data_IF_498405506357
#
_entry.id   IF_498405506357
#
_cell.length_a   1.000
_cell.length_b   1.000
_cell.length_c   1.000
_cell.angle_alpha   90.00
_cell.angle_beta   90.00
_cell.angle_gamma   90.00
#
_symmetry.space_group_name_H-M   'P 1'
#
loop_
_entity.id
_entity.type
_entity.pdbx_description
1 polymer ?
#
# COMPACT_ATOMS: atom_id res chain seq x y z
N UNK A 1 -15.41 42.34 -15.35
CA UNK A 1 -15.63 40.89 -15.56
C UNK A 1 -14.10 40.49 -16.49
N UNK A 2 -13.19 40.07 -15.30
CA UNK A 2 -12.11 39.53 -15.70
C UNK A 2 -12.27 37.30 -15.86
N UNK A 3 -12.01 37.23 -17.29
CA UNK A 3 -12.07 35.81 -17.73
C UNK A 3 -10.81 35.13 -16.53
N UNK A 4 -11.12 34.05 -16.13
CA UNK A 4 -9.97 33.40 -15.79
C UNK A 4 -8.73 32.89 -16.58
N UNK A 5 -7.87 32.61 -16.28
CA UNK A 5 -6.71 32.82 -17.25
C UNK A 5 -7.04 31.09 -17.98
N UNK A 6 -6.56 30.85 -18.96
CA UNK A 6 -6.99 29.54 -19.76
C UNK A 6 -6.01 28.42 -19.44
N UNK A 7 -6.30 27.03 -19.26
CA UNK A 7 -5.25 26.22 -18.30
C UNK A 7 -4.71 25.57 -19.62
N UNK A 8 -2.94 26.14 -19.86
CA UNK A 8 -2.45 25.66 -21.16
C UNK A 8 -2.74 24.05 -21.27
N UNK A 9 -2.77 23.21 -22.40
CA UNK A 9 -2.82 21.94 -22.62
C UNK A 9 -1.56 20.92 -22.45
N UNK A 10 -0.74 21.66 -21.59
CA UNK A 10 0.91 21.31 -21.76
C UNK A 10 0.99 20.17 -20.25
N UNK A 11 -0.10 19.55 -19.60
CA UNK A 11 -0.34 19.02 -18.46
C UNK A 11 -0.33 17.66 -18.97
N UNK A 12 0.01 16.84 -20.40
CA UNK A 12 -0.11 16.00 -21.35
C UNK A 12 1.07 15.02 -21.16
N UNK A 13 2.18 16.19 -21.48
CA UNK A 13 3.44 15.36 -22.14
C UNK A 13 4.28 15.40 -21.14
N UNK A 14 4.17 13.91 -20.12
CA UNK A 14 5.78 13.62 -19.41
C UNK A 14 6.64 13.73 -20.45
N UNK A 15 7.58 14.34 -20.92
CA UNK A 15 8.95 13.68 -22.10
C UNK A 15 9.82 13.16 -21.44
N UNK A 16 9.89 13.25 -19.72
CA UNK A 16 11.10 12.36 -19.28
C UNK A 16 9.89 11.28 -18.10
N UNK A 17 9.56 10.07 -17.97
CA UNK A 17 8.76 9.28 -17.09
C UNK A 17 10.38 9.85 -16.04
N UNK A 18 11.19 10.07 -15.82
CA UNK A 18 12.06 10.37 -14.44
C UNK A 18 12.14 11.84 -14.02
N UNK A 19 11.87 12.80 -14.92
CA UNK A 19 11.70 14.19 -14.66
C UNK A 19 10.80 14.41 -13.21
N UNK A 20 11.15 15.10 -12.07
CA UNK A 20 10.47 14.78 -11.25
C UNK A 20 9.91 16.58 -11.24
N UNK A 21 8.08 16.61 -11.59
CA UNK A 21 7.30 17.76 -11.82
C UNK A 21 7.50 18.44 -10.65
N UNK A 22 7.06 19.94 -10.74
CA UNK A 22 7.79 20.97 -9.41
C UNK A 22 8.92 20.61 -8.30
N UNK A 23 9.69 20.07 -9.20
CA UNK A 23 11.55 19.55 -8.14
C UNK A 23 12.03 20.79 -7.47
N UNK A 24 11.48 22.20 -8.07
CA UNK A 24 11.84 23.29 -7.59
C UNK A 24 11.07 23.76 -5.90
N UNK A 25 9.75 23.19 -6.04
CA UNK A 25 9.01 23.41 -5.27
C UNK A 25 9.37 22.91 -4.17
N UNK A 26 8.73 23.79 -2.47
CA UNK A 26 9.00 22.95 -1.28
C UNK A 26 7.85 22.20 -1.49
N UNK A 27 7.91 21.06 -0.07
CA UNK A 27 6.96 20.15 -0.07
C UNK A 27 5.73 20.91 0.38
N UNK A 28 5.51 22.19 0.96
CA UNK A 28 4.24 22.45 1.55
C UNK A 28 3.47 23.51 0.30
N UNK A 29 4.42 24.12 -0.71
CA UNK A 29 4.06 24.63 -2.32
C UNK A 29 3.30 23.31 -2.91
N UNK A 30 4.24 21.92 -2.91
CA UNK A 30 3.49 20.43 -3.39
C UNK A 30 1.90 20.48 -2.62
N UNK A 31 2.22 20.73 -1.63
CA UNK A 31 0.63 19.87 -0.62
C UNK A 31 -0.58 21.23 -1.12
N UNK A 32 -0.20 22.48 -1.11
CA UNK A 32 -1.44 23.34 -1.24
C UNK A 32 -1.55 23.10 -3.20
N UNK A 33 -0.70 22.44 -4.31
CA UNK A 33 -1.39 21.55 -5.03
C UNK A 33 -2.08 20.45 -4.99
N UNK A 34 -1.54 19.89 -4.27
CA UNK A 34 -2.28 19.12 -4.01
C UNK A 34 -3.97 18.94 -3.48
N UNK A 35 -3.80 20.18 -2.32
CA UNK A 35 -5.31 20.49 -2.29
C UNK A 35 -6.03 20.91 -3.15
N UNK A 36 -5.34 21.64 -3.85
CA UNK A 36 -5.72 22.11 -5.45
C UNK A 36 -6.80 21.04 -6.38
N UNK A 37 -5.84 20.18 -6.27
CA UNK A 37 -6.28 19.39 -7.59
C UNK A 37 -7.21 18.76 -7.02
N UNK A 38 -7.29 18.27 -5.69
CA UNK A 38 -8.43 17.57 -4.97
C UNK A 38 -9.90 18.13 -4.48
N UNK A 39 -9.50 19.55 -4.71
CA UNK A 39 -10.76 20.34 -4.57
C UNK A 39 -11.23 20.82 -5.96
N UNK A 40 -10.77 19.88 -7.03
CA UNK A 40 -11.66 20.14 -8.07
C UNK A 40 -12.25 18.62 -8.55
N UNK A 41 -11.86 17.70 -7.78
CA UNK A 41 -12.69 16.20 -7.86
C UNK A 41 -13.76 16.84 -7.09
N UNK A 42 -15.05 15.44 -7.80
CA UNK A 42 -16.28 15.92 -7.11
C UNK A 42 -16.51 14.74 -5.96
N UNK A 43 -15.84 14.15 -5.90
CA UNK A 43 -15.81 12.96 -5.13
C UNK A 43 -14.15 12.05 -5.15
N UNK A 44 -13.77 10.98 -4.41
CA UNK A 44 -12.38 10.65 -4.53
C UNK A 44 -12.91 9.38 -3.62
N UNK A 45 -12.19 8.13 -4.44
CA UNK A 45 -12.04 6.86 -3.54
C UNK A 45 -10.46 6.74 -3.74
N UNK A 46 -9.56 6.57 -2.60
CA UNK A 46 -8.31 6.57 -1.84
C UNK A 46 -7.92 4.82 -1.83
N UNK A 47 -7.11 4.07 -2.54
CA UNK A 47 -6.46 2.86 -2.68
C UNK A 47 -6.12 3.00 -1.09
N UNK A 48 -6.09 2.84 0.11
CA UNK A 48 -5.51 3.25 1.27
C UNK A 48 -5.02 1.86 1.97
N UNK A 49 -3.62 2.02 2.40
CA UNK A 49 -3.30 0.65 2.91
C UNK A 49 -2.75 0.87 4.56
N UNK A 50 -2.44 2.06 5.05
CA UNK A 50 -1.86 2.59 5.88
C UNK A 50 -0.90 2.59 6.10
N UNK A 51 0.12 2.76 5.06
CA UNK A 51 1.28 3.25 4.95
C UNK A 51 1.38 4.91 4.83
N UNK A 52 2.40 5.24 5.12
CA UNK A 52 2.43 6.74 5.50
C UNK A 52 2.31 7.53 4.19
N UNK A 53 2.37 6.95 2.92
CA UNK A 53 1.77 7.73 1.55
C UNK A 53 0.49 7.72 1.35
N UNK A 54 0.00 6.80 1.66
CA UNK A 54 -1.75 6.77 1.32
C UNK A 54 -2.72 7.18 2.41
N UNK A 55 -1.99 7.31 3.78
CA UNK A 55 -2.46 8.40 4.79
C UNK A 55 -1.95 9.28 4.58
N UNK A 56 -1.28 10.03 3.97
CA UNK A 56 -1.15 11.72 3.61
C UNK A 56 -2.12 11.63 2.58
N UNK A 57 -2.29 10.99 1.63
CA UNK A 57 -2.98 11.24 0.90
C UNK A 57 -4.62 11.34 1.32
N UNK A 58 -5.37 10.04 2.22
CA UNK A 58 -6.35 10.28 2.22
C UNK A 58 -6.47 11.28 3.57
N UNK A 59 -5.90 11.74 4.01
CA UNK A 59 -5.98 13.16 5.21
C UNK A 59 -6.30 14.41 4.75
N UNK A 60 -5.45 14.46 3.27
CA UNK A 60 -5.95 15.77 2.36
C UNK A 60 -6.51 15.49 2.00
N UNK A 61 -7.21 14.38 1.21
CA UNK A 61 -8.70 14.25 0.33
C UNK A 61 -9.52 14.18 1.23
N UNK A 62 -9.73 13.98 2.94
CA UNK A 62 -10.63 14.30 3.89
C UNK A 62 -10.85 15.63 3.98
N UNK A 63 -9.98 16.53 4.42
CA UNK A 63 -9.54 17.63 4.04
C UNK A 63 -10.46 18.77 3.40
N UNK A 64 -10.28 18.38 2.14
CA UNK A 64 -10.78 18.77 0.88
C UNK A 64 -12.25 18.66 0.86
N UNK A 65 -12.41 17.86 0.80
CA UNK A 65 -14.06 16.88 0.55
C UNK A 65 -14.62 16.25 1.77
N UNK A 66 -14.34 16.54 2.80
CA UNK A 66 -14.95 16.05 3.75
C UNK A 66 -15.66 14.32 3.69
N UNK A 67 -16.94 14.29 3.75
CA UNK A 67 -17.46 12.70 3.24
C UNK A 67 -17.47 12.51 2.19
N UNK A 68 -17.08 13.19 1.24
CA UNK A 68 -17.04 12.93 -0.86
C UNK A 68 -15.75 12.25 -0.49
N UNK A 69 -14.47 11.80 0.21
CA UNK A 69 -13.52 11.23 0.33
C UNK A 69 -13.54 9.83 0.78
N UNK A 70 -13.34 8.84 0.52
CA UNK A 70 -13.53 7.38 0.75
C UNK A 70 -12.11 6.62 0.85
N UNK A 71 -11.55 6.67 1.95
CA UNK A 71 -10.49 5.21 1.93
C UNK A 71 -11.00 3.98 1.68
N UNK A 72 -10.06 2.99 0.86
CA UNK A 72 -10.99 1.78 0.41
C UNK A 72 -9.22 0.83 0.76
N UNK A 73 -9.62 -0.02 1.95
CA UNK A 73 -8.70 -0.99 1.96
C UNK A 73 -9.10 -2.15 1.68
N UNK A 74 -7.93 -2.90 0.62
CA UNK A 74 -8.18 -4.39 0.18
C UNK A 74 -7.43 -5.29 1.21
N UNK A 75 -8.43 -6.02 1.26
CA UNK A 75 -8.15 -7.00 2.96
C UNK A 75 -8.29 -8.62 1.75
N UNK A 76 -6.82 -9.51 2.33
CA UNK A 76 -6.78 -10.68 1.23
C UNK A 76 -5.68 -11.54 2.59
N UNK A 77 -5.80 -12.83 2.63
CA UNK A 77 -5.06 -13.47 3.51
C UNK A 77 -3.16 -12.91 3.51
N UNK A 78 -3.12 -11.91 2.44
CA UNK A 78 -1.54 -11.31 2.26
C UNK A 78 -1.34 -10.27 2.84
N UNK A 79 -2.85 -9.78 3.52
CA UNK A 79 -2.97 -8.84 4.38
C UNK A 79 -2.34 -8.47 5.80
N UNK A 80 -1.53 -8.29 6.90
CA UNK A 80 -1.39 -9.12 7.83
C UNK A 80 -2.30 -7.89 8.71
N UNK A 81 -3.17 -8.78 10.02
CA UNK A 81 -4.45 -8.49 10.94
C UNK A 81 -4.14 -7.07 11.18
N UNK A 82 -2.49 -6.98 11.73
CA UNK A 82 -2.47 -5.78 12.99
C UNK A 82 -2.18 -4.77 12.07
N UNK A 83 -1.64 -5.20 10.37
CA UNK A 83 -1.70 -3.97 9.58
C UNK A 83 -3.45 -3.23 9.52
N UNK A 84 -4.02 -4.15 9.70
CA UNK A 84 -5.26 -3.40 8.99
C UNK A 84 -5.78 -2.81 10.40
N UNK A 85 -5.59 -3.47 11.89
CA UNK A 85 -5.98 -2.54 13.12
C UNK A 85 -5.24 -1.28 12.73
N UNK A 86 -3.87 -1.03 12.17
CA UNK A 86 -3.34 0.06 12.83
C UNK A 86 -3.78 1.41 11.53
N UNK A 87 -4.14 0.52 10.19
CA UNK A 87 -4.91 1.32 9.19
C UNK A 87 -6.15 2.11 9.75
N UNK A 88 -7.30 1.05 9.91
CA UNK A 88 -8.14 1.67 10.90
C UNK A 88 -7.97 2.83 11.99
N UNK A 89 -7.27 2.51 13.16
CA UNK A 89 -7.13 3.33 13.71
C UNK A 89 -6.35 4.74 13.31
N UNK A 90 -5.86 4.69 12.23
CA UNK A 90 -5.42 5.87 11.61
C UNK A 90 -6.25 6.83 10.85
N UNK A 91 -7.19 5.96 10.32
CA UNK A 91 -8.11 6.65 9.50
C UNK A 91 -9.32 7.41 10.64
N UNK A 92 -9.76 6.52 11.75
CA UNK A 92 -10.40 6.92 12.76
C UNK A 92 -9.66 8.29 13.21
N UNK A 93 -8.44 8.17 13.49
CA UNK A 93 -7.78 9.71 14.02
C UNK A 93 -8.21 11.03 12.70
N UNK A 94 -8.17 10.35 11.37
CA UNK A 94 -8.10 11.10 10.66
C UNK A 94 -9.99 12.09 10.58
N UNK A 95 -10.37 11.11 10.78
CA UNK A 95 -12.07 11.25 10.80
C UNK A 95 -12.69 10.66 9.43
N UNK A 96 -11.72 10.26 8.45
CA UNK A 96 -12.30 9.46 7.15
C UNK A 96 -12.77 8.54 7.40
N UNK A 97 -13.91 8.35 5.70
CA UNK A 97 -14.74 7.19 6.02
C UNK A 97 -13.90 6.51 5.52
N UNK A 98 -13.91 5.28 5.62
CA UNK A 98 -13.11 4.15 5.03
C UNK A 98 -13.75 2.77 5.35
N UNK A 99 -13.75 2.03 4.05
CA UNK A 99 -14.22 0.66 4.21
C UNK A 99 -13.09 -0.01 3.75
N UNK A 100 -13.38 -2.01 3.64
CA UNK A 100 -12.66 -2.90 3.59
C UNK A 100 -13.44 -3.56 2.57
N UNK A 101 -12.74 -4.29 1.14
CA UNK A 101 -12.91 -4.85 0.02
C UNK A 101 -11.95 -6.41 0.29
N UNK A 102 -12.89 -7.20 0.26
CA UNK A 102 -11.97 -8.48 -0.03
C UNK A 102 -11.37 -8.64 -1.45
N UNK A 103 -9.94 -9.01 -1.65
CA UNK A 103 -9.57 -8.81 -3.05
C UNK A 103 -9.23 -10.27 -3.80
N UNK A 104 -9.43 -11.11 -2.54
CA UNK A 104 -9.11 -12.32 -3.25
C UNK A 104 -7.89 -13.22 -4.26
N UNK A 105 -7.01 -11.99 -3.87
CA UNK A 105 -5.80 -12.25 -5.01
C UNK A 105 -5.28 -13.98 -5.23
N UNK A 106 -5.39 -14.52 -3.80
CA UNK A 106 -5.06 -15.90 -3.70
C UNK A 106 -5.58 -16.85 -4.43
N UNK A 107 -6.98 -16.33 -5.28
CA UNK A 107 -8.01 -17.70 -5.76
C UNK A 107 -7.30 -17.64 -7.06
N UNK A 108 -5.92 -16.36 -7.81
CA UNK A 108 -5.38 -16.12 -8.78
C UNK A 108 -4.26 -17.19 -9.09
N UNK A 109 -3.90 -18.29 -9.63
CA UNK A 109 -2.89 -18.63 -9.73
C UNK A 109 -1.94 -18.25 -10.71
N UNK A 110 -1.86 -17.06 -10.78
CA UNK A 110 -1.16 -15.94 -11.44
C UNK A 110 -0.08 -15.88 -10.24
N UNK A 111 -1.45 -14.78 -9.04
CA UNK A 111 -0.90 -14.49 -8.01
C UNK A 111 -0.19 -15.53 -6.87
N UNK A 112 -1.12 -17.07 -7.01
CA UNK A 112 -0.60 -17.29 -6.40
C UNK A 112 0.91 -18.69 -6.24
N UNK A 113 1.06 -18.89 -7.39
CA UNK A 113 2.14 -19.55 -8.26
C UNK A 113 3.59 -18.09 -7.93
N UNK A 114 3.00 -17.63 -7.48
CA UNK A 114 4.23 -16.22 -6.41
C UNK A 114 5.26 -15.84 -8.08
N UNK A 115 5.01 -15.17 -8.72
CA UNK A 115 5.83 -14.99 -10.07
C UNK A 115 6.49 -13.41 -9.64
N UNK A 116 7.27 -13.04 -10.07
CA UNK A 116 8.77 -11.94 -10.21
C UNK A 116 7.61 -10.83 -10.17
N UNK A 117 6.65 -10.84 -10.83
CA UNK A 117 5.35 -9.55 -11.16
C UNK A 117 4.50 -9.97 -10.41
N UNK A 118 4.32 -10.91 -9.30
CA UNK A 118 3.19 -11.67 -8.81
C UNK A 118 2.01 -9.98 -7.80
N UNK A 119 2.79 -8.83 -7.92
CA UNK A 119 2.58 -7.39 -7.49
C UNK A 119 1.61 -6.90 -8.52
N UNK A 120 1.47 -6.97 -9.81
CA UNK A 120 0.90 -6.49 -10.73
C UNK A 120 -0.84 -7.55 -10.58
N UNK A 121 -0.47 -8.66 -10.34
CA UNK A 121 -2.22 -9.04 -10.37
C UNK A 121 -1.97 -9.26 -8.83
N UNK A 122 -1.65 -8.84 -7.73
CA UNK A 122 -2.84 -8.17 -6.47
C UNK A 122 -2.95 -7.00 -6.52
N UNK A 123 -2.13 -6.09 -7.10
CA UNK A 123 -2.71 -4.34 -7.80
C UNK A 123 -3.94 -4.61 -8.94
N UNK A 124 -4.34 -5.48 -9.73
CA UNK A 124 -4.87 -5.50 -10.31
C UNK A 124 -6.38 -6.04 -10.12
N UNK A 125 -6.22 -7.06 -8.90
CA UNK A 125 -7.88 -7.38 -7.91
C UNK A 125 -8.09 -6.69 -7.20
N UNK A 126 -7.01 -5.70 -6.44
CA UNK A 126 -7.55 -4.34 -5.65
C UNK A 126 -7.98 -3.12 -6.79
N UNK A 127 -7.99 -2.94 -7.72
CA UNK A 127 -8.24 -1.48 -9.16
C UNK A 127 -9.66 -2.49 -9.03
N UNK A 128 -10.00 -3.58 -9.88
CA UNK A 128 -11.48 -4.30 -9.66
C UNK A 128 -12.15 -3.64 -8.58
N UNK A 129 -11.87 -4.00 -7.54
CA UNK A 129 -12.53 -3.68 -6.17
C UNK A 129 -12.80 -2.23 -6.22
N UNK A 130 -11.87 -1.34 -6.51
CA UNK A 130 -11.80 -0.01 -6.28
C UNK A 130 -12.42 0.73 -7.34
N UNK A 131 -12.96 0.24 -8.51
CA UNK A 131 -13.60 0.28 -9.61
C UNK A 131 -15.35 0.55 -9.43
N UNK A 132 -15.32 -1.21 -8.54
CA UNK A 132 -16.84 -1.43 -8.11
C UNK A 132 -16.97 -0.41 -6.81
N UNK A 133 -16.40 0.22 -5.93
CA UNK A 133 -17.09 1.31 -5.17
C UNK A 133 -16.57 2.49 -5.67
N UNK A 134 -16.32 2.79 -6.91
CA UNK A 134 -16.30 3.64 -7.56
C UNK A 134 -17.87 4.10 -7.89
N UNK A 135 -18.19 2.67 -8.71
CA UNK A 135 -19.45 2.72 -9.34
C UNK A 135 -20.43 2.50 -8.34
N UNK A 136 -20.57 2.39 -7.35
CA UNK A 136 -21.32 2.35 -6.42
C UNK A 136 -21.60 4.18 -5.64
N UNK A 137 -20.34 4.29 -5.26
CA UNK A 137 -20.50 5.96 -5.00
C UNK A 137 -20.85 6.67 -6.35
N UNK A 138 -20.90 6.82 -7.24
CA UNK A 138 -20.96 7.24 -8.57
C UNK A 138 -22.92 7.00 -8.79
N UNK A 139 -23.35 6.24 -8.24
CA UNK A 139 -24.93 5.93 -8.50
C UNK A 139 -25.85 6.58 -7.44
N UNK A 140 -25.09 6.29 -6.17
CA UNK A 140 -25.63 7.00 -4.96
C UNK A 140 -25.59 8.51 -5.06
N UNK A 141 -24.85 9.64 -6.39
CA UNK A 141 -24.62 10.31 -6.18
C UNK A 141 -25.50 11.08 -7.21
N UNK A 142 -26.41 9.95 -8.15
CA UNK A 142 -27.68 9.81 -9.07
C UNK A 142 -28.47 9.70 -8.64
N UNK A 143 -28.81 9.32 -7.61
CA UNK A 143 -29.62 8.66 -6.97
C UNK A 143 -30.65 7.64 -7.50
N UNK A 144 -29.54 6.75 -8.37
CA UNK A 144 -30.51 5.80 -9.09
C UNK A 144 -30.15 4.27 -8.28
N UNK A 145 -31.11 3.14 -8.12
CA UNK A 145 -30.92 1.99 -7.11
C UNK A 145 -29.85 1.46 -8.05
N UNK A 146 -28.76 0.56 -7.34
CA UNK A 146 -27.61 -0.17 -7.99
C UNK A 146 -28.64 -1.44 -8.57
N UNK A 147 -28.37 -1.51 -10.07
CA UNK A 147 -28.76 -2.47 -10.17
C UNK A 147 -27.78 -4.21 -9.67
N UNK A 148 -28.03 -5.13 -9.38
CA UNK A 148 -27.96 -6.10 -7.94
C UNK A 148 -26.76 -6.81 -9.12
N UNK A 149 -26.51 -6.59 -10.30
CA UNK A 149 -25.32 -7.33 -11.54
C UNK A 149 -24.79 -6.20 -11.92
N UNK A 150 -23.87 -5.76 -11.32
CA UNK A 150 -22.73 -4.53 -12.27
C UNK A 150 -21.64 -5.68 -12.39
N UNK A 151 -21.88 -6.48 -14.15
CA UNK A 151 -21.30 -7.26 -14.35
C UNK A 151 -19.82 -6.92 -14.79
N UNK A 152 -18.48 -8.20 -14.95
CA UNK A 152 -17.25 -7.48 -14.38
C UNK A 152 -16.64 -7.08 -15.60
N UNK A 153 -17.15 -6.49 -16.79
CA UNK A 153 -16.88 -6.15 -18.24
C UNK A 153 -17.48 -4.34 -18.46
N UNK A 154 -17.02 -3.42 -17.30
CA UNK A 154 -17.26 -1.93 -17.61
C UNK A 154 -15.79 -1.42 -17.86
N UNK A 155 -15.40 -1.78 -19.17
CA UNK A 155 -14.48 -0.98 -19.89
C UNK A 155 -14.42 0.19 -19.35
N UNK A 156 -12.91 0.82 -18.69
CA UNK A 156 -12.97 2.15 -18.02
C UNK A 156 -12.93 3.52 -19.08
N UNK A 157 -14.36 3.54 -19.45
CA UNK A 157 -14.97 4.74 -19.07
C UNK A 157 -14.45 5.75 -18.49
N UNK A 158 -13.83 6.88 -18.17
CA UNK A 158 -13.40 7.50 -16.98
C UNK A 158 -14.87 8.52 -16.38
N UNK A 159 -15.41 7.47 -15.04
CA UNK A 159 -16.65 8.00 -14.98
C UNK A 159 -16.03 9.51 -14.54
N UNK A 160 -17.43 10.52 -14.78
CA UNK A 160 -17.28 11.47 -14.91
C UNK A 160 -17.36 12.54 -13.42
N UNK A 161 -17.56 11.31 -12.37
CA UNK A 161 -17.42 12.72 -10.75
C UNK A 161 -16.82 11.37 -9.63
N UNK A 162 -16.40 10.78 -9.99
CA UNK A 162 -15.64 9.65 -8.88
C UNK A 162 -14.32 9.36 -9.15
N UNK A 163 -13.11 9.95 -8.96
CA UNK A 163 -11.96 9.72 -9.03
C UNK A 163 -11.28 8.68 -8.34
N UNK A 164 -10.08 7.62 -8.85
CA UNK A 164 -9.82 6.90 -8.18
C UNK A 164 -8.21 7.28 -7.89
N UNK A 165 -7.46 7.02 -6.89
CA UNK A 165 -6.17 7.31 -6.53
C UNK A 165 -5.35 6.59 -5.29
N UNK A 166 -4.63 6.23 -5.90
CA UNK A 166 -3.44 5.68 -4.81
C UNK A 166 -2.19 6.46 -4.34
N UNK A 167 -1.57 5.89 -3.20
CA UNK A 167 -0.73 6.58 -2.37
C UNK A 167 0.98 6.64 -3.21
N UNK A 168 1.02 6.06 -4.06
CA UNK A 168 2.45 6.09 -5.33
C UNK A 168 2.95 7.35 -5.12
N UNK A 169 3.98 7.23 -5.24
CA UNK A 169 5.07 8.62 -4.84
C UNK A 169 6.01 8.51 -6.09
N UNK A 170 6.46 9.76 -5.98
CA UNK A 170 7.76 9.90 -7.13
C UNK A 170 8.77 9.17 -7.29
N UNK A 171 9.36 8.57 -6.17
CA UNK A 171 10.44 7.85 -5.83
C UNK A 171 10.11 6.22 -6.22
N UNK A 172 8.61 5.88 -6.31
CA UNK A 172 8.19 4.95 -6.85
C UNK A 172 8.14 4.79 -7.87
N UNK A 173 8.90 5.44 -8.99
CA UNK A 173 9.10 5.91 -10.60
C UNK A 173 9.89 5.48 -11.19
N UNK A 174 11.18 5.53 -10.50
CA UNK A 174 12.35 5.00 -10.76
C UNK A 174 12.40 3.49 -10.36
N UNK A 175 11.74 2.77 -9.22
CA UNK A 175 11.93 1.15 -8.92
C UNK A 175 10.95 0.50 -10.17
N UNK A 176 11.56 -1.19 -10.18
CA UNK A 176 10.54 -2.19 -11.03
C UNK A 176 9.66 -2.09 -10.14
N UNK A 177 8.43 -1.46 -10.43
CA UNK A 177 6.97 -2.10 -9.46
C UNK A 177 6.08 -2.51 -10.64
N UNK A 178 6.27 -3.27 -10.93
CA UNK A 178 5.20 -4.20 -11.94
C UNK A 178 3.53 -3.56 -11.57
N UNK A 179 2.95 -3.35 -10.27
CA UNK A 179 2.14 -2.96 -9.87
C UNK A 179 0.99 -1.31 -10.81
N UNK A 180 2.39 -0.77 -11.10
CA UNK A 180 2.01 0.02 -12.00
C UNK A 180 1.35 0.22 -12.81
N UNK A 181 1.67 -1.25 -14.04
CA UNK A 181 0.62 -1.32 -14.96
C UNK A 181 -0.60 -1.20 -14.95
N UNK A 182 -0.71 -2.02 -13.80
CA UNK A 182 -2.22 -2.58 -12.93
C UNK A 182 -3.22 -1.01 -12.99
N UNK A 183 -2.19 0.36 -12.38
CA UNK A 183 -2.82 1.37 -11.89
C UNK A 183 -3.12 1.76 -13.36
N UNK A 184 -2.31 1.73 -14.65
CA UNK A 184 -2.60 2.47 -15.71
C UNK A 184 -3.55 2.12 -16.42
N UNK A 185 -3.91 0.95 -16.15
CA UNK A 185 -4.79 -0.06 -17.22
C UNK A 185 -6.12 0.06 -16.36
N UNK A 186 -6.48 0.57 -14.91
CA UNK A 186 -7.89 1.14 -14.46
C UNK A 186 -8.14 2.52 -14.14
N UNK A 187 -7.36 3.05 -15.10
CA UNK A 187 -7.00 4.47 -14.95
C UNK A 187 -7.17 5.38 -13.59
N UNK A 188 -6.02 4.92 -12.73
CA UNK A 188 -6.06 5.09 -11.20
C UNK A 188 -4.96 6.13 -11.62
N UNK A 189 -5.28 7.14 -10.59
CA UNK A 189 -4.32 8.68 -10.13
C UNK A 189 -3.36 8.46 -9.52
N UNK A 190 -2.42 8.73 -9.74
CA UNK A 190 -1.09 8.89 -8.27
C UNK A 190 -0.42 10.28 -7.73
N UNK A 191 -1.32 10.82 -7.58
CA UNK A 191 -1.63 12.44 -7.37
C UNK A 191 -0.52 13.12 -6.43
N UNK A 192 0.37 11.96 -5.66
CA UNK A 192 1.38 12.58 -5.18
C UNK A 192 2.74 12.38 -6.11
N UNK A 193 2.34 11.15 -6.99
CA UNK A 193 3.58 11.18 -7.85
C UNK A 193 3.66 12.37 -9.29
N UNK A 194 2.53 12.04 -9.92
CA UNK A 194 2.05 13.48 -10.24
C UNK A 194 2.63 14.62 -10.11
N UNK A 195 2.38 15.16 -8.93
CA UNK A 195 3.04 16.33 -7.80
C UNK A 195 4.08 15.79 -8.00
N UNK A 196 5.34 15.24 -7.96
CA UNK A 196 6.60 14.93 -7.38
C UNK A 196 6.86 15.10 -6.20
N UNK A 197 5.86 14.37 -5.34
CA UNK A 197 6.05 14.20 -3.78
C UNK A 197 7.17 12.97 -3.88
N UNK A 198 8.48 13.16 -3.38
CA UNK A 198 9.03 12.28 -2.92
C UNK A 198 8.86 11.60 -1.44
N UNK A 199 9.56 10.53 -1.01
CA UNK A 199 9.74 9.91 0.52
C UNK A 199 9.59 10.98 1.43
N UNK A 200 10.77 12.10 1.36
CA UNK A 200 11.07 12.84 2.70
C UNK A 200 10.01 13.74 2.74
N UNK A 201 9.18 14.22 1.68
CA UNK A 201 8.31 15.33 1.36
C UNK A 201 6.97 14.71 2.09
N UNK A 202 6.95 13.84 1.91
CA UNK A 202 5.39 12.86 2.28
C UNK A 202 5.60 12.63 4.07
N UNK A 203 6.72 12.03 4.53
CA UNK A 203 6.91 12.34 6.35
C UNK A 203 6.83 13.45 6.38
N UNK A 204 7.50 14.89 6.01
CA UNK A 204 7.19 16.33 6.24
C UNK A 204 5.99 16.42 6.69
N UNK A 205 4.94 16.05 5.49
CA UNK A 205 3.58 16.49 5.50
C UNK A 205 2.70 15.68 6.70
N UNK A 206 3.18 14.44 6.70
CA UNK A 206 2.47 13.44 7.90
C UNK A 206 3.32 14.10 8.98
N UNK A 207 4.12 14.65 9.42
CA UNK A 207 4.85 14.85 10.64
C UNK A 207 3.40 16.20 11.11
N UNK A 208 3.54 17.31 9.95
CA UNK A 208 2.57 18.87 9.76
C UNK A 208 1.08 17.98 10.04
N UNK A 209 0.65 17.13 9.76
CA UNK A 209 -0.60 16.64 10.20
C UNK A 209 -0.84 15.74 11.09
N UNK A 210 0.12 15.48 12.03
CA UNK A 210 -0.08 14.53 13.19
C UNK A 210 -0.19 13.00 12.90
N UNK A 211 0.19 12.85 11.98
CA UNK A 211 0.12 11.40 11.21
C UNK A 211 0.74 10.35 11.90
N UNK A 212 0.27 9.12 13.06
CA UNK A 212 0.94 8.24 13.55
C UNK A 212 1.71 7.41 12.69
N UNK A 213 1.35 7.73 11.40
CA UNK A 213 2.19 6.79 10.36
C UNK A 213 3.35 7.56 9.48
N UNK A 214 3.72 8.54 10.32
CA UNK A 214 5.08 9.25 9.65
C UNK A 214 5.95 8.68 10.38
N UNK A 215 6.82 8.17 10.83
CA UNK A 215 7.75 7.44 11.24
C UNK A 215 7.52 5.64 11.04
N UNK A 216 6.53 5.55 10.33
CA UNK A 216 6.10 3.95 10.55
C UNK A 216 6.98 3.39 9.14
N UNK A 217 7.51 2.46 9.49
CA UNK A 217 8.84 1.62 8.30
C UNK A 217 7.91 0.93 6.71
N UNK A 218 8.31 0.56 6.24
CA UNK A 218 7.81 -0.14 5.24
C UNK A 218 7.17 -1.33 5.69
N UNK A 219 5.69 -1.50 5.61
CA UNK A 219 5.29 -2.90 5.56
C UNK A 219 4.77 -3.91 4.45
N UNK A 220 5.76 -4.16 3.61
CA UNK A 220 5.29 -5.39 2.48
C UNK A 220 4.29 -6.07 2.59
N UNK A 221 3.38 -6.91 1.75
CA UNK A 221 2.51 -7.97 2.15
C UNK A 221 2.89 -8.95 2.48
N UNK A 222 2.58 -9.73 3.15
CA UNK A 222 3.09 -11.23 3.86
C UNK A 222 4.00 -12.24 2.96
N UNK A 223 2.97 -12.36 1.90
CA UNK A 223 3.90 -12.50 0.52
C UNK A 223 5.02 -12.24 0.16
N UNK A 224 5.66 -11.17 0.60
CA UNK A 224 6.96 -11.10 0.27
C UNK A 224 7.82 -11.27 1.18
N UNK A 225 7.56 -12.65 2.10
CA UNK A 225 8.24 -13.23 3.08
C UNK A 225 8.76 -14.54 2.45
N UNK A 226 8.00 -14.78 1.48
CA UNK A 226 7.77 -16.08 0.39
C UNK A 226 9.25 -16.03 -0.61
N UNK A 227 9.82 -16.61 -0.93
CA UNK A 227 10.35 -16.71 -2.25
C UNK A 227 9.63 -17.00 -3.42
N UNK A 228 10.28 -16.27 -4.69
CA UNK A 228 9.78 -16.01 -6.22
C UNK A 228 9.59 -18.11 -6.27
N UNK A 229 8.27 -18.35 -7.01
CA UNK A 229 8.54 -20.06 -7.51
C UNK A 229 7.84 -20.38 -6.40
N UNK A 230 7.98 -20.11 -5.26
CA UNK A 230 7.21 -20.92 -4.05
C UNK A 230 5.76 -20.29 -4.18
N UNK A 231 4.77 -21.53 -4.01
CA UNK A 231 3.70 -21.24 -4.22
C UNK A 231 3.29 -20.54 -3.10
N UNK A 232 2.59 -19.46 -3.20
CA UNK A 232 2.00 -19.10 -1.89
C UNK A 232 0.81 -19.83 -1.83
N UNK A 233 0.19 -20.10 -0.08
CA UNK A 233 -0.82 -20.72 0.49
C UNK A 233 -1.26 -19.88 1.57
N UNK A 234 -2.65 -20.37 1.90
CA UNK A 234 -3.05 -19.46 3.18
C UNK A 234 -2.51 -20.00 4.37
N UNK A 235 -2.42 -21.21 4.45
CA UNK A 235 -1.02 -21.91 5.72
C UNK A 235 0.24 -21.36 5.71
N UNK A 236 0.69 -20.83 4.71
CA UNK A 236 2.50 -20.57 4.55
C UNK A 236 1.93 -18.73 5.15
N UNK A 237 1.10 -18.36 4.38
CA UNK A 237 0.69 -16.86 5.28
C UNK A 237 0.54 -16.88 6.56
N UNK A 238 -0.59 -17.62 6.89
CA UNK A 238 -1.00 -17.75 8.32
C UNK A 238 0.65 -17.97 9.62
N UNK A 239 1.12 -19.08 8.51
CA UNK A 239 1.95 -19.73 9.72
C UNK A 239 3.02 -18.42 9.63
N UNK A 240 3.16 -17.38 8.74
CA UNK A 240 4.54 -16.40 8.01
C UNK A 240 4.01 -15.69 9.74
N UNK A 241 2.43 -15.03 9.34
CA UNK A 241 1.59 -13.93 10.35
C UNK A 241 2.26 -14.47 11.60
N UNK A 242 1.67 -15.06 12.00
CA UNK A 242 1.69 -16.07 13.33
C UNK A 242 3.29 -15.64 14.03
N UNK A 243 4.22 -16.59 13.10
CA UNK A 243 5.81 -15.99 13.64
C UNK A 243 6.40 -14.81 13.97
N UNK A 244 5.61 -13.86 12.82
CA UNK A 244 5.87 -12.20 12.76
C UNK A 244 5.27 -11.88 14.28
N UNK A 245 4.09 -12.20 14.41
CA UNK A 245 3.23 -11.70 15.65
C UNK A 245 3.94 -12.33 17.23
N UNK A 246 4.53 -13.18 16.92
CA UNK A 246 5.24 -13.92 18.38
C UNK A 246 6.54 -13.10 19.00
N UNK A 247 7.37 -12.60 17.62
CA UNK A 247 8.14 -11.54 17.65
C UNK A 247 7.93 -10.35 18.29
N UNK A 248 6.79 -10.02 17.61
CA UNK A 248 5.78 -8.59 18.45
C UNK A 248 6.13 -8.66 19.86
N UNK A 249 5.30 -9.46 19.83
CA UNK A 249 4.98 -9.89 21.37
C UNK A 249 6.26 -9.80 22.33
N UNK A 250 7.27 -10.80 22.03
CA UNK A 250 8.69 -10.39 22.64
C UNK A 250 9.13 -8.89 22.42
N UNK A 251 8.59 -7.50 21.96
CA UNK A 251 9.38 -6.36 21.26
C UNK A 251 9.70 -6.35 20.60
N UNK A 252 10.68 -7.32 19.07
CA UNK A 252 10.84 -6.61 17.90
C UNK A 252 9.83 -5.89 17.19
N UNK A 253 10.24 -4.52 16.76
CA UNK A 253 9.15 -3.70 16.20
C UNK A 253 9.20 -4.21 14.58
N UNK A 254 10.22 -4.24 14.43
CA UNK A 254 11.38 -4.06 12.92
C UNK A 254 11.45 -5.58 12.96
N UNK A 255 10.97 -6.75 12.23
CA UNK A 255 11.45 -7.87 11.87
C UNK A 255 10.45 -8.58 10.68
N UNK A 256 11.23 -9.49 10.09
CA UNK A 256 10.27 -9.89 9.00
C UNK A 256 11.00 -11.45 9.61
N UNK A 257 9.94 -12.75 9.29
CA UNK A 257 10.21 -13.84 9.06
C UNK A 257 10.12 -14.25 7.63
N UNK A 258 11.22 -14.99 6.98
CA UNK A 258 10.98 -15.29 5.58
C UNK A 258 10.62 -17.16 5.78
N UNK A 259 9.71 -17.14 4.67
CA UNK A 259 9.75 -18.66 4.87
C UNK A 259 10.33 -19.68 4.05
N UNK A 260 11.11 -20.33 4.19
CA UNK A 260 11.73 -21.20 3.67
C UNK A 260 11.82 -22.68 3.59
N UNK A 261 10.91 -23.31 3.29
CA UNK A 261 10.39 -24.18 3.74
C UNK A 261 9.81 -24.38 5.30
N UNK A 262 10.72 -25.63 5.27
CA UNK A 262 10.82 -25.89 6.97
C UNK A 262 11.72 -24.56 7.63
N UNK A 263 11.95 -24.17 7.13
CA UNK A 263 13.04 -23.19 7.97
C UNK A 263 12.32 -21.55 8.21
N UNK A 264 12.37 -21.12 9.36
CA UNK A 264 12.30 -19.99 9.62
C UNK A 264 13.46 -19.12 9.55
N UNK A 265 13.75 -18.10 8.64
CA UNK A 265 15.05 -16.69 8.81
C UNK A 265 14.24 -15.64 9.04
N UNK A 266 15.34 -15.48 10.37
CA UNK A 266 14.24 -13.68 10.79
C UNK A 266 15.44 -13.04 10.75
N UNK A 267 15.11 -11.80 10.01
CA UNK A 267 15.67 -10.89 9.96
C UNK A 267 15.40 -9.42 11.14
N UNK A 268 16.00 -8.88 11.74
CA UNK A 268 15.70 -7.47 12.31
C UNK A 268 17.34 -6.42 11.94
N UNK A 269 16.75 -5.11 12.42
CA UNK A 269 18.01 -4.91 12.78
C UNK A 269 19.22 -4.88 13.08
N UNK A 270 20.13 -4.53 12.54
CA UNK A 270 21.49 -5.28 13.07
C UNK A 270 21.76 -5.32 14.38
N UNK A 271 21.39 -4.09 15.45
CA UNK A 271 21.69 -3.62 16.28
C UNK A 271 20.67 -4.56 17.35
N UNK A 272 19.63 -5.33 16.98
CA UNK A 272 18.87 -6.12 17.33
C UNK A 272 19.29 -7.82 17.63
N UNK A 273 20.28 -7.88 16.59
CA UNK A 273 20.39 -8.98 16.18
C UNK A 273 21.24 -10.09 17.87
N UNK A 274 21.64 -9.29 18.30
CA UNK A 274 22.92 -9.91 20.06
C UNK A 274 21.26 -10.13 20.59
N UNK A 275 19.96 -9.43 20.79
CA UNK A 275 19.14 -9.73 21.79
C UNK A 275 18.15 -10.92 21.46
N UNK A 276 18.13 -11.64 20.34
CA UNK A 276 17.52 -12.57 19.85
C UNK A 276 18.07 -14.24 20.05
N UNK A 277 19.54 -13.64 20.54
CA UNK A 277 20.58 -14.92 20.96
C UNK A 277 20.65 -14.54 22.32
N UNK A 278 20.05 -13.92 23.03
CA UNK A 278 19.97 -13.80 24.40
C UNK A 278 18.99 -15.22 24.95
N UNK A 279 19.51 -15.46 26.24
CA UNK A 279 18.56 -16.74 26.69
C UNK A 279 17.31 -16.89 26.97
N UNK A 280 16.42 -15.60 27.42
CA UNK A 280 14.92 -16.12 27.54
C UNK A 280 14.05 -15.99 26.78
N UNK A 281 14.68 -15.18 25.31
CA UNK A 281 14.63 -14.46 24.04
C UNK A 281 14.64 -16.00 23.15
N UNK A 282 15.71 -16.22 23.07
CA UNK A 282 16.12 -16.94 22.27
C UNK A 282 15.21 -18.48 21.95
N UNK A 283 15.41 -18.71 23.92
CA UNK A 283 14.45 -20.37 24.24
C UNK A 283 12.96 -20.08 23.70
N UNK A 284 12.13 -19.05 23.55
CA UNK A 284 10.52 -18.96 23.39
C UNK A 284 10.69 -18.39 21.81
N UNK A 285 11.53 -17.65 21.43
CA UNK A 285 11.45 -18.33 19.50
C UNK A 285 11.59 -19.51 19.08
N UNK A 286 12.51 -19.98 19.69
CA UNK A 286 12.73 -21.23 19.12
C UNK A 286 11.40 -22.00 19.48
N UNK A 287 11.13 -22.39 20.40
CA UNK A 287 9.79 -23.11 21.15
C UNK A 287 8.73 -22.76 19.90
N UNK A 288 8.30 -20.93 20.20
CA UNK A 288 7.23 -21.16 19.61
C UNK A 288 7.16 -21.34 17.77
N UNK A 289 8.14 -20.50 17.58
CA UNK A 289 8.59 -20.97 15.78
C UNK A 289 8.58 -22.29 15.55
N UNK A 290 8.96 -23.27 16.16
CA UNK A 290 8.80 -24.67 16.09
C UNK A 290 7.32 -25.05 16.26
N UNK A 291 6.79 -24.28 17.42
CA UNK A 291 5.35 -25.24 17.55
C UNK A 291 4.17 -24.69 16.58
N UNK A 292 4.79 -23.53 16.02
CA UNK A 292 4.02 -23.01 14.32
C UNK A 292 4.20 -23.88 13.17
N UNK A 293 5.24 -25.14 13.44
CA UNK A 293 5.67 -26.08 12.24
C UNK A 293 7.50 -26.05 11.50
N UNK A 294 7.83 -24.71 11.55
CA UNK A 294 8.60 -24.75 11.23
C UNK A 294 9.90 -26.05 12.18
N UNK A 295 10.72 -26.35 11.27
CA UNK A 295 12.00 -26.83 12.29
C UNK A 295 13.05 -26.66 12.18
N UNK A 296 13.58 -25.85 11.50
CA UNK A 296 14.98 -25.05 11.43
C UNK A 296 14.78 -23.19 11.88
N UNK A 297 15.38 -22.85 12.50
CA UNK A 297 14.86 -21.36 13.34
C UNK A 297 16.52 -20.66 12.36
N UNK A 298 16.63 -19.84 11.87
CA UNK A 298 18.01 -19.38 11.58
C UNK A 298 17.90 -17.48 11.99
N UNK A 299 18.64 -17.24 11.53
CA UNK A 299 19.26 -15.51 11.72
C UNK A 299 19.51 -15.13 10.11
N UNK A 300 19.00 -14.37 9.76
CA UNK A 300 20.18 -13.33 8.58
C UNK A 300 21.13 -12.61 9.23
N UNK A 301 22.10 -12.85 8.96
CA UNK A 301 23.11 -12.32 9.88
C UNK A 301 23.96 -10.59 9.15
N UNK A 302 23.54 -10.32 7.93
CA UNK A 302 22.90 -9.14 7.61
C UNK A 302 21.71 -8.33 8.15
N UNK A 303 20.82 -8.56 8.77
CA UNK A 303 19.91 -8.24 9.04
C UNK A 303 18.87 -7.43 8.13
N UNK A 304 17.81 -7.04 8.47
CA UNK A 304 16.94 -6.22 7.99
C UNK A 304 17.32 -5.68 7.02
N UNK A 305 16.60 -6.11 5.77
CA UNK A 305 16.91 -5.19 4.34
C UNK A 305 15.95 -4.82 3.51
N UNK A 306 15.78 -3.74 2.89
CA UNK A 306 14.85 -3.75 1.80
C UNK A 306 14.87 -4.52 0.59
N UNK A 307 13.89 -5.38 0.30
CA UNK A 307 14.20 -6.18 -1.40
C UNK A 307 15.12 -7.12 -0.63
N UNK A 308 15.17 -7.72 0.50
CA UNK A 308 16.53 -8.89 0.53
C UNK A 308 15.80 -9.97 -0.23
N UNK A 309 14.51 -10.17 -1.05
CA UNK A 309 14.48 -11.20 -1.42
C UNK A 309 13.78 -11.42 -3.55
N UNK A 310 14.48 -9.82 -3.54
CA UNK A 310 14.42 -9.44 -5.13
C UNK A 310 15.68 -10.31 -5.37
N UNK A 311 15.57 -10.37 -6.71
CA UNK A 311 16.97 -10.87 -7.73
C UNK A 311 18.26 -9.92 -7.81
N UNK A 312 19.21 -10.68 -7.30
CA UNK A 312 20.42 -8.84 -7.86
C UNK A 312 20.11 -8.21 -9.25
N UNK A 313 19.90 -6.81 -8.73
CA UNK A 313 20.85 -6.17 -10.21
C UNK A 313 21.59 -6.24 -10.52
N UNK A 314 21.44 -7.32 -12.20
CA UNK A 314 22.31 -7.40 -12.70
C UNK A 314 23.03 -6.13 -13.41
#
# INVERSE_FOLDING_TARGET
MTQPPAISPDLVAIRDPLARPHAELPWRARLDLLRAELRRMERVVVAYSGGVDSSVLLAVAHEQLGERALGVIGVSDSYAAHELELALAQAARIGARVETVATGELSDDNFASNPIDRCYHCKHALYEQLARVAAREEAAMAGDAMPAEASAHVGARMRANVSVTDGTIHDDLSDHRPGRRAAGEHDVRSLLAELGFTKRDVRAVAEDLGLTSADKPASPCLASRIPYGTTITREILSQVERAEALLRGLGFKELRVRHHGETARIEVPLEQLARLTEAPARARIVEGLKSLGFRWVALDLDGLRSGNLNPPRG
#
